data_IF_087586834946
#
_entry.id   IF_087586834946
#
_cell.length_a   1.000
_cell.length_b   1.000
_cell.length_c   1.000
_cell.angle_alpha   90.00
_cell.angle_beta   90.00
_cell.angle_gamma   90.00
#
_symmetry.space_group_name_H-M   'P 1'
#
loop_
_entity.id
_entity.type
_entity.pdbx_description
1 polymer ?
#
# COMPACT_ATOMS: atom_id res chain seq x y z
N UNK A 1 -26.48 12.40 -1.15
CA UNK A 1 -25.11 11.73 -1.61
C UNK A 1 -24.20 11.21 -0.83
N UNK A 2 -23.32 10.31 -1.15
CA UNK A 2 -22.46 9.80 0.34
C UNK A 2 -21.43 9.98 -0.65
N UNK A 3 -20.68 10.69 0.14
CA UNK A 3 -19.11 10.57 0.38
C UNK A 3 -18.54 9.13 0.60
N UNK A 4 -18.11 8.37 -0.32
CA UNK A 4 -17.33 7.46 -0.11
C UNK A 4 -16.07 7.48 0.90
N UNK A 5 -15.72 6.70 1.78
CA UNK A 5 -14.16 6.79 2.90
C UNK A 5 -13.29 5.99 1.66
N UNK A 6 -12.37 6.90 1.95
CA UNK A 6 -11.34 6.94 1.14
C UNK A 6 -10.26 5.82 2.34
N UNK A 7 -9.32 4.75 1.83
CA UNK A 7 -8.65 4.04 2.37
C UNK A 7 -7.13 4.44 2.28
N UNK A 8 -6.44 4.55 2.76
CA UNK A 8 -5.12 4.85 2.83
C UNK A 8 -3.68 4.11 3.15
N UNK A 9 -3.09 3.32 2.00
CA UNK A 9 -2.61 2.16 1.90
C UNK A 9 -1.43 2.73 2.51
N UNK A 10 -0.41 2.39 3.90
CA UNK A 10 0.94 2.81 3.14
C UNK A 10 2.24 1.72 2.97
N UNK A 11 2.60 1.46 2.14
CA UNK A 11 3.56 1.11 1.51
C UNK A 11 5.30 1.15 1.55
N UNK A 12 5.66 0.98 2.63
CA UNK A 12 7.27 1.42 3.20
C UNK A 12 8.21 0.57 2.46
N UNK A 13 9.15 1.04 2.42
CA UNK A 13 10.37 1.02 1.65
C UNK A 13 11.04 -0.19 2.45
N UNK A 14 12.28 -0.66 1.92
CA UNK A 14 13.36 -1.31 2.66
C UNK A 14 13.28 -1.52 3.94
N UNK A 15 13.62 -2.56 4.77
CA UNK A 15 13.51 -2.50 6.60
C UNK A 15 12.52 -1.58 6.65
N UNK A 16 11.54 -1.28 5.95
CA UNK A 16 9.99 -0.60 6.53
C UNK A 16 10.19 0.94 6.72
N UNK A 17 9.01 1.27 7.55
CA UNK A 17 9.06 2.62 7.79
C UNK A 17 8.83 2.90 9.69
N UNK A 18 10.08 3.71 10.48
CA UNK A 18 10.39 3.74 11.66
C UNK A 18 9.66 4.60 11.92
N UNK A 19 9.45 4.81 13.14
CA UNK A 19 8.44 5.83 13.75
C UNK A 19 8.53 7.03 13.41
N UNK A 20 9.90 7.54 12.99
CA UNK A 20 10.22 8.72 12.71
C UNK A 20 10.17 9.16 11.52
N UNK A 21 9.98 8.36 10.88
CA UNK A 21 9.83 8.27 9.01
C UNK A 21 8.37 9.55 8.64
N UNK A 22 8.51 10.24 7.92
CA UNK A 22 6.90 10.85 7.16
C UNK A 22 6.14 9.94 7.08
N UNK A 23 5.98 8.00 6.57
CA UNK A 23 5.33 7.63 6.38
C UNK A 23 4.35 7.27 8.08
N UNK A 24 4.99 6.86 8.10
CA UNK A 24 4.46 6.44 9.58
C UNK A 24 3.68 7.50 10.66
N UNK A 25 4.15 8.63 10.67
CA UNK A 25 3.66 10.08 10.83
C UNK A 25 2.55 10.51 9.80
N UNK A 26 2.29 9.99 8.54
CA UNK A 26 1.05 10.29 7.44
C UNK A 26 0.23 8.92 8.29
N UNK A 27 0.49 8.09 8.87
CA UNK A 27 -0.53 7.06 9.06
C UNK A 27 -1.14 7.32 10.32
N UNK A 28 -0.45 7.85 11.49
CA UNK A 28 -0.84 8.25 12.79
C UNK A 28 -1.82 9.38 12.57
N UNK A 29 -1.74 10.38 11.17
CA UNK A 29 -2.25 11.08 11.24
C UNK A 29 -3.67 11.47 10.00
N UNK A 30 -3.76 10.29 9.22
CA UNK A 30 -4.40 9.71 8.43
C UNK A 30 -5.95 9.06 9.20
N UNK A 31 -6.74 9.26 9.01
CA UNK A 31 -7.95 8.27 9.14
C UNK A 31 -7.84 6.80 8.56
N UNK A 32 -8.67 6.05 8.68
CA UNK A 32 -8.67 4.87 7.49
C UNK A 32 -7.39 4.47 6.59
N UNK A 33 -6.16 4.27 7.13
CA UNK A 33 -4.98 4.01 7.02
C UNK A 33 -4.12 2.96 7.31
N UNK A 34 -4.01 2.18 6.93
CA UNK A 34 -3.39 0.77 6.81
C UNK A 34 -2.46 0.51 6.45
N UNK A 35 -1.30 -0.28 7.14
CA UNK A 35 0.27 -0.59 6.51
C UNK A 35 0.45 -1.99 5.79
N UNK A 36 0.93 -2.03 4.77
CA UNK A 36 1.27 -3.04 4.05
C UNK A 36 2.32 -3.85 4.72
N UNK A 37 2.20 -5.03 5.21
CA UNK A 37 2.97 -5.88 6.02
C UNK A 37 3.20 -6.53 5.22
N UNK A 38 4.94 -6.66 5.30
CA UNK A 38 5.95 -7.95 4.50
C UNK A 38 6.31 -8.72 5.75
N UNK A 39 6.36 -10.00 4.91
CA UNK A 39 6.89 -11.27 5.76
C UNK A 39 8.04 -10.81 5.93
N UNK A 40 9.06 -10.77 5.59
CA UNK A 40 10.42 -9.95 5.41
C UNK A 40 10.99 -8.54 5.07
N UNK A 41 10.96 -7.88 6.04
CA UNK A 41 11.77 -6.57 5.41
C UNK A 41 13.07 -6.30 4.95
N UNK A 42 14.18 -7.15 5.74
CA UNK A 42 15.14 -6.88 5.36
C UNK A 42 15.86 -7.63 4.08
N UNK A 43 15.25 -8.53 3.62
CA UNK A 43 15.33 -9.35 2.27
C UNK A 43 14.05 -9.23 1.20
N UNK A 44 13.68 -8.16 0.78
CA UNK A 44 12.44 -7.82 0.01
C UNK A 44 12.70 -8.88 -1.52
N UNK A 45 11.57 -9.21 -1.28
CA UNK A 45 11.61 -10.13 -2.54
C UNK A 45 10.51 -9.28 -3.40
N UNK A 46 10.07 -9.93 -5.03
CA UNK A 46 9.28 -9.24 -5.49
C UNK A 46 7.83 -9.86 -5.54
N UNK A 47 8.14 -10.95 -5.40
CA UNK A 47 6.45 -12.05 -5.35
C UNK A 47 6.20 -11.71 -4.10
N UNK A 48 6.75 -12.12 -2.96
CA UNK A 48 6.48 -11.85 -1.86
C UNK A 48 5.99 -10.68 -1.64
N UNK A 49 6.04 -9.90 -1.82
CA UNK A 49 6.02 -7.87 -1.73
C UNK A 49 4.45 -7.50 -2.54
N UNK A 50 4.45 -8.09 -4.08
CA UNK A 50 3.29 -8.07 -4.85
C UNK A 50 2.18 -8.61 -4.52
N UNK A 51 2.42 -9.88 -3.56
CA UNK A 51 1.38 -10.82 -2.98
C UNK A 51 0.46 -9.68 -1.82
N UNK A 52 1.82 -9.46 -1.05
CA UNK A 52 0.67 -8.41 0.48
C UNK A 52 0.07 -7.49 0.10
N UNK A 53 0.97 -6.56 -1.12
CA UNK A 53 0.05 -5.23 -1.47
C UNK A 53 -1.03 -5.67 -2.13
N UNK A 54 -1.39 -7.03 -3.31
CA UNK A 54 -2.48 -7.06 -3.78
C UNK A 54 -3.51 -7.79 -2.47
N UNK A 55 -3.34 -8.75 -1.84
CA UNK A 55 -4.14 -9.13 -0.31
C UNK A 55 -4.74 -7.31 0.27
N UNK A 56 -3.72 -6.17 0.07
CA UNK A 56 -4.12 -5.44 1.11
C UNK A 56 -5.43 -4.43 0.25
N UNK A 57 -4.98 -4.74 -0.72
CA UNK A 57 -5.87 -3.71 -1.77
C UNK A 57 -7.62 -4.85 -2.03
N UNK A 58 -7.56 -6.30 -2.19
CA UNK A 58 -8.54 -6.53 -1.76
C UNK A 58 -9.58 -6.83 -0.47
N UNK A 59 -8.67 -6.52 0.42
CA UNK A 59 -8.82 -6.43 2.02
C UNK A 59 -10.18 -5.26 2.23
N UNK A 60 -10.43 -4.60 1.48
CA UNK A 60 -11.67 -3.80 1.80
C UNK A 60 -12.07 -3.29 -0.38
N UNK A 61 -13.23 -2.98 -0.03
CA UNK A 61 -13.91 -2.53 -1.19
C UNK A 61 -14.00 -0.70 -1.68
N UNK A 62 -13.49 0.25 -0.43
CA UNK A 62 -13.59 1.27 -0.36
C UNK A 62 -12.24 1.97 -1.64
N UNK A 63 -11.89 2.93 -2.35
CA UNK A 63 -11.60 3.32 -2.80
C UNK A 63 -10.25 4.02 -2.44
N UNK A 64 -9.20 3.79 -2.52
CA UNK A 64 -7.61 2.93 -2.16
C UNK A 64 -6.96 4.17 -2.65
N UNK A 65 -6.09 4.95 -1.54
CA UNK A 65 -5.04 6.06 -2.27
C UNK A 65 -3.60 5.22 -1.29
N UNK A 66 -2.81 5.18 -2.50
CA UNK A 66 -1.44 4.51 -2.04
C UNK A 66 -0.74 5.54 -1.45
N UNK A 67 0.42 5.44 -0.49
CA UNK A 67 1.33 6.19 0.05
C UNK A 67 2.43 4.92 -0.12
N UNK A 68 3.64 5.23 -1.25
CA UNK A 68 4.85 4.56 -1.45
C UNK A 68 5.92 5.11 -1.20
N UNK A 69 6.96 3.82 -0.76
CA UNK A 69 7.81 5.16 -0.87
C UNK A 69 9.14 3.96 -0.73
N UNK A 70 9.87 4.17 -1.96
CA UNK A 70 11.47 3.66 -2.11
C UNK A 70 10.72 2.17 -2.79
N UNK A 71 10.80 1.23 -2.18
CA UNK A 71 10.85 -0.23 -2.54
C UNK A 71 9.64 -0.08 -2.50
N UNK A 72 8.94 0.46 -1.63
CA UNK A 72 7.54 0.52 -1.60
C UNK A 72 6.65 1.03 -3.13
N UNK A 73 7.43 2.05 -4.03
CA UNK A 73 6.73 2.46 -4.83
C UNK A 73 7.38 1.52 -5.94
N UNK A 74 8.31 0.88 -6.08
CA UNK A 74 8.83 -0.20 -7.08
C UNK A 74 8.29 -1.56 -6.88
N UNK A 75 7.86 -1.77 -6.14
CA UNK A 75 6.69 -2.92 -5.47
C UNK A 75 5.30 -2.48 -6.83
N UNK A 76 4.73 -1.04 -6.10
CA UNK A 76 3.42 -0.69 -6.41
C UNK A 76 3.27 -0.67 -7.93
N UNK A 77 4.48 -0.38 -8.47
CA UNK A 77 4.85 -0.49 -9.94
C UNK A 77 4.33 -1.94 -10.78
N UNK A 78 5.13 -2.76 -9.91
CA UNK A 78 5.17 -4.52 -10.35
C UNK A 78 3.82 -4.67 -10.33
N UNK A 79 3.37 -4.36 -9.21
CA UNK A 79 1.76 -4.51 -8.83
C UNK A 79 0.74 -4.28 -9.88
N UNK A 80 0.42 -2.98 -10.06
CA UNK A 80 -0.08 -2.67 -11.24
C UNK A 80 0.08 -2.91 -12.59
N UNK A 81 1.48 -3.44 -13.19
CA UNK A 81 1.26 -4.58 -14.56
C UNK A 81 0.79 -5.55 -14.29
N UNK A 82 0.61 -6.21 -12.62
CA UNK A 82 0.18 -7.82 -13.12
C UNK A 82 -1.25 -7.87 -12.61
N UNK A 83 -1.82 -6.95 -11.84
CA UNK A 83 -2.96 -7.44 -10.87
C UNK A 83 -4.10 -7.14 -11.89
N UNK A 84 -5.34 -7.88 -11.56
CA UNK A 84 -6.61 -7.78 -12.19
C UNK A 84 -6.80 -6.32 -12.25
N UNK A 85 -7.55 -6.05 -13.26
CA UNK A 85 -8.07 -4.90 -13.08
C UNK A 85 -9.10 -4.53 -12.52
N UNK A 86 -10.08 -5.26 -12.05
CA UNK A 86 -10.46 -4.87 -10.85
C UNK A 86 -10.41 -4.66 -9.46
N UNK A 87 -9.54 -5.07 -9.16
CA UNK A 87 -8.39 -4.53 -8.31
C UNK A 87 -7.18 -3.03 -8.40
N UNK A 88 -7.03 -2.74 -9.45
CA UNK A 88 -6.47 -2.05 -9.84
C UNK A 88 -7.39 -0.83 -9.95
N UNK A 89 -8.58 -0.96 -10.56
CA UNK A 89 -9.60 -0.09 -10.36
C UNK A 89 -9.96 0.50 -8.72
N UNK A 90 -9.64 -0.08 -7.82
CA UNK A 90 -9.73 0.10 -6.42
C UNK A 90 -8.74 1.56 -6.14
N UNK A 91 -7.56 1.48 -6.55
CA UNK A 91 -6.86 2.47 -6.62
C UNK A 91 -7.16 3.76 -7.16
N UNK A 92 -7.37 4.73 -6.67
CA UNK A 92 -7.50 6.28 -7.07
C UNK A 92 -6.92 6.97 -7.19
N UNK A 93 -5.49 6.74 -6.56
CA UNK A 93 -4.59 7.55 -6.12
C UNK A 93 -2.84 6.87 -5.51
N UNK A 94 -2.32 7.45 -6.05
CA UNK A 94 -0.56 6.75 -5.38
C UNK A 94 0.32 7.79 -4.82
#
# INVERSE_FOLDING_TARGET
MHSESIRYLIVPGWHGSPDDHWQSHWQRSLPNSVRVEQRDWVEPRREPWIAELSRAVEASAQPTVVIAHSLGCVTLAHWAQRAPEALRQRVRGA
#
